data_IF_985440968183
#
_entry.id   IF_985440968183
#
_cell.length_a   1.000
_cell.length_b   1.000
_cell.length_c   1.000
_cell.angle_alpha   90.00
_cell.angle_beta   90.00
_cell.angle_gamma   90.00
#
_symmetry.space_group_name_H-M   'P 1'
#
loop_
_entity.id
_entity.type
_entity.pdbx_description
1 polymer ?
#
# COMPACT_ATOMS: atom_id res chain seq x y z
N UNK A 1 29.53 12.41 -19.27
CA UNK A 1 30.01 10.51 -19.12
C UNK A 1 28.91 9.94 -17.88
N UNK A 2 27.73 10.94 -17.56
CA UNK A 2 26.69 10.26 -16.72
C UNK A 2 25.68 9.45 -17.49
N UNK A 3 25.02 9.76 -18.99
CA UNK A 3 24.58 9.11 -19.87
C UNK A 3 24.61 7.91 -19.67
N UNK A 4 25.86 6.97 -20.00
CA UNK A 4 26.13 5.25 -20.17
C UNK A 4 26.25 4.55 -18.44
N UNK A 5 26.78 5.85 -17.58
CA UNK A 5 26.42 5.26 -16.65
C UNK A 5 25.28 4.77 -16.06
N UNK A 6 24.24 5.20 -16.16
CA UNK A 6 22.71 5.34 -15.82
C UNK A 6 22.13 4.24 -16.21
N UNK A 7 22.62 4.22 -17.99
CA UNK A 7 22.48 3.11 -18.53
C UNK A 7 22.67 2.10 -17.94
N UNK A 8 23.90 1.90 -17.90
CA UNK A 8 24.61 0.54 -16.89
C UNK A 8 23.66 0.10 -15.64
N UNK A 9 23.59 1.12 -14.68
CA UNK A 9 22.67 0.67 -13.64
C UNK A 9 21.19 0.33 -14.02
N UNK A 10 20.77 0.38 -14.78
CA UNK A 10 19.70 -0.37 -15.34
C UNK A 10 19.66 -1.46 -15.60
N UNK A 11 20.79 -2.28 -16.16
CA UNK A 11 21.42 -3.21 -17.16
C UNK A 11 22.09 -4.12 -15.38
N UNK A 12 22.69 -3.52 -14.69
CA UNK A 12 23.04 -4.20 -13.45
C UNK A 12 22.39 -5.05 -13.16
N UNK A 13 21.27 -5.13 -12.68
CA UNK A 13 20.15 -5.64 -12.04
C UNK A 13 19.67 -7.18 -13.16
N UNK A 14 19.70 -6.63 -14.15
CA UNK A 14 19.17 -7.89 -15.32
C UNK A 14 20.30 -8.40 -15.84
N UNK A 15 22.05 -8.33 -15.32
CA UNK A 15 23.01 -9.04 -15.45
C UNK A 15 23.53 -9.79 -14.25
N UNK A 16 22.88 -9.25 -12.84
CA UNK A 16 22.57 -10.13 -11.68
C UNK A 16 21.91 -11.09 -11.53
N UNK A 17 20.97 -10.96 -12.15
CA UNK A 17 19.81 -11.83 -12.57
C UNK A 17 20.57 -13.48 -13.31
N UNK A 18 21.25 -13.20 -13.90
CA UNK A 18 22.42 -14.36 -14.87
C UNK A 18 21.35 -14.76 -16.01
N UNK A 19 20.16 -14.35 -16.20
CA UNK A 19 19.28 -14.22 -17.82
C UNK A 19 19.62 -13.23 -18.84
N UNK A 20 20.95 -12.48 -19.31
CA UNK A 20 20.99 -11.82 -19.80
C UNK A 20 21.25 -12.39 -21.32
N UNK A 21 21.40 -11.54 -22.26
CA UNK A 21 21.75 -11.48 -23.61
C UNK A 21 23.19 -11.21 -23.60
N UNK A 22 23.56 -12.24 -24.31
CA UNK A 22 25.57 -11.99 -24.47
C UNK A 22 25.78 -10.12 -25.14
N UNK A 23 25.40 -9.96 -25.86
CA UNK A 23 25.58 -8.54 -25.45
C UNK A 23 25.37 -7.40 -24.55
N UNK A 24 24.50 -8.02 -23.90
CA UNK A 24 24.32 -7.10 -22.43
C UNK A 24 25.42 -7.36 -21.87
N UNK A 25 26.13 -8.72 -21.30
CA UNK A 25 27.11 -9.21 -21.04
C UNK A 25 28.38 -8.42 -20.86
N UNK A 26 28.55 -8.47 -22.38
CA UNK A 26 30.20 -8.03 -22.89
C UNK A 26 29.41 -6.34 -22.49
N UNK A 27 28.37 -5.52 -22.76
CA UNK A 27 28.20 -3.80 -22.33
C UNK A 27 28.63 -4.02 -21.10
N UNK A 28 27.96 -4.56 -20.01
CA UNK A 28 27.81 -4.48 -18.90
C UNK A 28 30.03 -4.78 -18.48
N UNK A 29 30.36 -5.73 -18.16
CA UNK A 29 31.89 -6.33 -17.99
C UNK A 29 32.86 -5.17 -18.52
N UNK A 30 32.16 -4.78 -19.98
CA UNK A 30 33.49 -3.91 -20.38
C UNK A 30 33.61 -2.47 -19.58
N UNK A 31 32.22 -1.95 -19.07
CA UNK A 31 32.03 -0.83 -18.66
C UNK A 31 32.70 -0.88 -16.79
N UNK A 32 32.50 -2.40 -16.36
CA UNK A 32 33.02 -2.73 -15.20
C UNK A 32 34.67 -2.60 -15.13
N UNK A 33 35.51 -2.76 -15.93
CA UNK A 33 36.81 -2.98 -16.27
C UNK A 33 37.02 -1.18 -16.06
N UNK A 34 36.55 -0.65 -17.10
CA UNK A 34 37.06 1.30 -16.35
C UNK A 34 35.98 1.49 -15.33
N UNK A 35 35.02 1.74 -15.03
CA UNK A 35 34.33 2.35 -14.42
C UNK A 35 34.76 1.54 -12.91
N UNK A 36 35.24 2.08 -11.52
CA UNK A 36 35.40 2.17 -10.44
C UNK A 36 33.49 1.80 -9.69
N UNK A 37 32.78 2.98 -10.01
CA UNK A 37 32.13 3.33 -9.01
C UNK A 37 31.13 1.90 -9.37
N UNK A 38 30.84 2.17 -10.33
CA UNK A 38 29.70 0.77 -10.88
C UNK A 38 30.54 -0.56 -10.23
N UNK A 39 31.83 -0.71 -10.01
CA UNK A 39 32.21 -2.27 -9.51
C UNK A 39 31.67 -1.98 -8.07
N UNK A 40 32.33 -1.03 -7.32
CA UNK A 40 31.69 -0.52 -6.32
C UNK A 40 30.57 -1.45 -5.83
N UNK A 41 29.53 -0.56 -6.42
CA UNK A 41 27.81 -0.61 -6.31
C UNK A 41 27.65 -2.13 -6.35
N UNK A 42 28.21 -2.57 -7.63
CA UNK A 42 27.95 -4.36 -8.00
C UNK A 42 28.30 -5.06 -6.88
N UNK A 43 29.41 -4.71 -5.69
CA UNK A 43 29.68 -5.22 -5.05
C UNK A 43 28.68 -5.44 -3.91
N UNK A 44 28.26 -4.35 -3.66
CA UNK A 44 27.66 -4.18 -2.38
C UNK A 44 26.35 -4.78 -2.56
N UNK A 45 25.90 -4.74 -4.24
CA UNK A 45 24.33 -5.37 -4.30
C UNK A 45 24.15 -7.11 -4.40
N UNK A 46 25.90 -7.43 -4.61
CA UNK A 46 26.16 -8.97 -4.86
C UNK A 46 26.52 -9.52 -2.84
N UNK A 47 26.73 -8.39 -2.04
CA UNK A 47 26.50 -9.04 -0.60
C UNK A 47 25.16 -8.85 -0.16
N UNK A 48 24.45 -7.72 -0.53
CA UNK A 48 22.79 -7.69 -0.09
C UNK A 48 21.85 -8.53 -0.30
N UNK A 49 22.26 -9.28 -1.63
CA UNK A 49 21.33 -10.81 -1.94
C UNK A 49 21.70 -11.83 -1.20
N UNK A 50 23.05 -11.90 -0.91
CA UNK A 50 23.18 -13.06 0.36
C UNK A 50 22.53 -12.98 1.45
N UNK A 51 21.91 -11.63 2.06
CA UNK A 51 20.93 -11.69 3.06
C UNK A 51 19.47 -12.62 2.87
N UNK A 52 19.26 -13.04 3.16
CA UNK A 52 18.25 -13.50 3.19
C UNK A 52 16.90 -13.09 3.32
N UNK A 53 15.69 -12.59 3.41
CA UNK A 53 15.30 -11.93 3.63
C UNK A 53 14.12 -12.77 4.55
N UNK A 54 13.51 -12.66 5.30
CA UNK A 54 12.33 -13.38 5.93
C UNK A 54 10.61 -13.34 5.34
N UNK A 55 10.64 -14.04 4.77
CA UNK A 55 8.93 -14.16 4.39
C UNK A 55 8.19 -13.54 5.57
N UNK A 56 7.30 -12.07 5.85
CA UNK A 56 6.71 -11.10 6.26
C UNK A 56 5.11 -12.27 6.91
N UNK A 57 5.46 -13.06 6.04
CA UNK A 57 3.86 -14.52 6.31
C UNK A 57 2.44 -13.45 5.95
N UNK A 58 1.32 -14.09 5.69
CA UNK A 58 -0.05 -13.54 5.19
C UNK A 58 -0.66 -12.77 5.77
N UNK A 59 -0.19 -12.33 7.24
CA UNK A 59 -0.69 -11.10 8.12
C UNK A 59 -0.13 -9.92 7.90
N UNK A 60 1.04 -9.65 7.25
CA UNK A 60 1.72 -8.58 6.95
C UNK A 60 1.19 -8.44 5.35
N UNK A 61 0.83 -9.44 4.53
CA UNK A 61 0.16 -8.99 3.28
C UNK A 61 -1.10 -9.14 2.79
N UNK A 62 -2.04 -9.40 3.62
CA UNK A 62 -3.52 -8.95 4.55
C UNK A 62 -4.04 -7.65 4.89
N UNK A 63 -2.60 -7.49 5.76
CA UNK A 63 -3.01 -5.75 6.34
C UNK A 63 -2.14 -4.69 5.78
N UNK A 64 -1.30 -4.94 4.70
CA UNK A 64 -0.79 -4.19 4.14
C UNK A 64 -1.94 -3.23 3.09
N UNK A 65 -2.61 -3.41 2.23
CA UNK A 65 -3.79 -2.90 1.59
C UNK A 65 -4.38 -1.56 2.83
N UNK A 66 -4.61 -1.91 3.91
CA UNK A 66 -5.52 -1.31 4.77
C UNK A 66 -4.31 -0.19 4.78
N UNK A 67 -3.33 -0.08 5.88
CA UNK A 67 -2.71 0.24 6.17
C UNK A 67 -1.84 1.76 5.23
N UNK A 68 -1.50 1.23 3.77
CA UNK A 68 -1.77 2.09 2.80
C UNK A 68 -2.79 2.69 2.50
N UNK A 69 -4.23 2.62 2.53
CA UNK A 69 -5.61 3.75 2.45
C UNK A 69 -5.45 4.03 3.35
N UNK A 70 -4.92 3.32 4.86
CA UNK A 70 -5.21 4.73 6.07
C UNK A 70 -4.07 6.01 5.55
N UNK A 71 -2.40 5.36 5.46
CA UNK A 71 -2.10 6.56 5.23
C UNK A 71 -2.22 7.77 3.61
N UNK A 72 -2.22 7.02 2.50
CA UNK A 72 -2.90 7.47 1.44
C UNK A 72 -4.15 8.47 1.57
N UNK A 73 -5.36 8.11 2.65
CA UNK A 73 -6.22 8.42 2.81
C UNK A 73 -6.48 9.49 3.48
N UNK A 74 -5.17 9.81 4.78
CA UNK A 74 -5.14 10.75 5.62
C UNK A 74 -4.36 11.78 4.51
N UNK A 75 -3.41 11.46 3.61
CA UNK A 75 -3.43 12.76 2.43
C UNK A 75 -4.72 12.99 1.59
N UNK A 76 -5.80 13.38 2.59
CA UNK A 76 -6.71 13.95 1.74
C UNK A 76 -6.76 14.64 0.58
N UNK A 77 -7.00 14.56 -0.58
CA UNK A 77 -6.74 15.51 -1.74
C UNK A 77 -7.16 16.67 -1.03
N UNK A 78 -6.56 17.93 -1.54
CA UNK A 78 -7.29 19.05 -0.46
C UNK A 78 -8.44 19.07 -1.35
N UNK A 79 -9.40 19.59 -0.45
CA UNK A 79 -10.49 20.26 0.04
C UNK A 79 -10.92 21.26 -1.43
N UNK A 80 -11.77 20.09 -2.38
CA UNK A 80 -12.12 20.97 -3.86
C UNK A 80 -11.99 22.27 -3.40
N UNK A 81 -11.50 23.41 -3.84
CA UNK A 81 -11.39 24.84 -3.23
C UNK A 81 -12.32 25.35 -4.56
N UNK A 82 -13.49 24.82 -3.63
CA UNK A 82 -15.38 25.39 -4.44
C UNK A 82 -15.09 26.70 -5.03
N UNK A 83 -14.49 27.85 -4.20
CA UNK A 83 -13.94 29.38 -4.34
C UNK A 83 -13.12 29.47 -5.59
N UNK A 84 -12.93 28.39 -6.55
CA UNK A 84 -12.25 28.81 -7.36
C UNK A 84 -13.34 28.45 -8.63
N UNK A 85 -14.75 27.41 -8.57
CA UNK A 85 -15.37 27.68 -9.33
C UNK A 85 -16.47 28.46 -9.36
N UNK A 86 -16.38 29.92 -8.63
CA UNK A 86 -17.63 30.97 -8.68
C UNK A 86 -16.72 32.03 -8.89
N UNK A 87 -15.82 31.98 -9.10
CA UNK A 87 -14.74 32.87 -9.54
C UNK A 87 -14.70 32.77 -11.74
N UNK A 88 -14.86 31.89 -12.18
CA UNK A 88 -14.72 32.02 -13.18
C UNK A 88 -15.58 32.72 -14.45
N UNK A 89 -15.70 33.93 -15.35
CA UNK A 89 -17.08 33.81 -16.17
C UNK A 89 -17.47 32.55 -16.97
N UNK A 90 -18.75 32.25 -16.06
CA UNK A 90 -19.16 30.89 -16.85
C UNK A 90 -19.79 31.29 -17.91
N UNK A 91 -18.99 30.42 -18.88
CA UNK A 91 -20.10 31.01 -20.58
C UNK A 91 -21.46 30.74 -20.38
N UNK A 92 -21.99 31.59 -20.26
CA UNK A 92 -23.90 31.87 -20.31
C UNK A 92 -24.51 30.88 -21.22
N UNK A 93 -23.73 30.32 -22.56
CA UNK A 93 -23.99 29.47 -23.41
C UNK A 93 -24.04 27.82 -22.57
N UNK A 94 -23.34 27.66 -21.95
CA UNK A 94 -23.53 26.42 -20.63
C UNK A 94 -24.71 26.26 -20.59
N UNK A 95 -25.26 27.64 -19.38
CA UNK A 95 -26.33 27.53 -18.71
C UNK A 95 -27.46 26.94 -19.43
N UNK A 96 -27.54 28.12 -20.46
CA UNK A 96 -28.39 27.90 -21.54
C UNK A 96 -28.95 26.91 -22.20
N UNK A 97 -27.59 26.23 -22.50
CA UNK A 97 -28.05 24.60 -23.20
C UNK A 97 -28.30 23.82 -22.82
N UNK A 98 -28.20 23.36 -20.89
CA UNK A 98 -28.54 22.60 -20.17
C UNK A 98 -29.59 23.10 -19.55
N UNK A 99 -30.31 24.30 -19.47
CA UNK A 99 -31.80 24.70 -19.23
C UNK A 99 -32.83 23.93 -20.32
N UNK A 100 -32.17 24.39 -21.92
CA UNK A 100 -32.41 23.97 -22.99
C UNK A 100 -32.92 22.53 -23.24
N UNK A 101 -31.64 21.68 -22.85
CA UNK A 101 -32.06 20.28 -22.33
C UNK A 101 -32.90 19.71 -21.45
N UNK A 102 -32.92 20.58 -20.14
CA UNK A 102 -34.29 20.09 -19.26
C UNK A 102 -35.78 20.53 -19.65
N UNK A 103 -35.80 21.80 -20.34
CA UNK A 103 -36.53 21.67 -21.34
C UNK A 103 -37.36 21.07 -21.94
N UNK A 104 -36.33 20.36 -23.25
CA UNK A 104 -36.32 18.97 -24.36
C UNK A 104 -36.66 17.78 -23.50
N UNK A 105 -36.02 17.39 -22.17
CA UNK A 105 -36.21 16.49 -21.18
C UNK A 105 -37.71 16.41 -20.54
N UNK A 106 -38.46 17.05 -20.38
CA UNK A 106 -39.36 17.71 -19.42
C UNK A 106 -40.67 17.37 -20.78
N UNK A 107 -40.48 17.64 -22.02
CA UNK A 107 -41.47 17.60 -23.23
C UNK A 107 -41.11 15.92 -23.40
N UNK A 108 -39.99 15.54 -23.41
CA UNK A 108 -39.88 13.93 -23.78
C UNK A 108 -40.19 12.92 -22.61
N UNK A 109 -40.45 13.08 -21.26
CA UNK A 109 -40.85 12.81 -20.08
C UNK A 109 -41.83 12.54 -19.20
N UNK A 110 -42.84 12.19 -20.33
CA UNK A 110 -44.40 11.99 -20.15
C UNK A 110 -44.46 10.20 -20.41
N UNK A 111 -43.32 9.30 -20.28
CA UNK A 111 -43.74 8.29 -20.02
C UNK A 111 -42.07 7.55 -20.39
N UNK A 112 -41.36 7.50 -19.12
CA UNK A 112 -40.59 6.62 -19.32
C UNK A 112 -40.61 6.22 -17.01
N UNK A 113 -40.81 4.93 -16.73
CA UNK A 113 -41.01 4.50 -15.63
C UNK A 113 -39.43 4.47 -15.02
N UNK A 114 -39.17 4.98 -13.46
CA UNK A 114 -38.26 5.02 -12.78
C UNK A 114 -37.50 3.79 -12.55
N UNK A 115 -36.67 2.76 -13.81
CA UNK A 115 -35.90 2.05 -13.21
C UNK A 115 -34.94 2.46 -12.05
N UNK A 116 -35.49 2.43 -10.98
CA UNK A 116 -34.36 2.66 -9.71
C UNK A 116 -33.15 2.25 -9.55
N UNK A 117 -31.86 2.78 -10.05
CA UNK A 117 -30.48 2.18 -10.31
C UNK A 117 -30.05 1.75 -8.62
N UNK A 118 -30.42 1.05 -8.48
CA UNK A 118 -29.69 0.16 -7.53
C UNK A 118 -28.30 -0.20 -7.35
N UNK A 119 -27.32 1.13 -6.95
CA UNK A 119 -25.93 0.71 -6.62
C UNK A 119 -25.74 -0.78 -5.83
N UNK A 120 -25.24 -0.89 -6.40
CA UNK A 120 -24.46 -2.57 -5.93
C UNK A 120 -23.35 -2.36 -5.33
N UNK A 121 -23.08 -1.26 -4.45
CA UNK A 121 -22.02 -1.40 -3.79
C UNK A 121 -22.69 0.14 -2.43
N UNK A 122 -24.05 0.31 -2.70
CA UNK A 122 -24.75 0.63 -1.06
C UNK A 122 -25.09 -0.32 -0.24
N UNK A 123 -24.56 0.11 0.75
CA UNK A 123 -24.29 -1.17 1.94
C UNK A 123 -25.91 -1.52 2.25
N UNK A 124 -26.80 -2.72 1.52
CA UNK A 124 -28.02 -3.05 1.34
C UNK A 124 -27.72 -3.37 3.07
N UNK A 125 -28.46 -3.33 3.83
CA UNK A 125 -29.12 -4.01 5.27
C UNK A 125 -28.54 -5.54 4.81
N UNK A 126 -27.70 -6.17 5.32
CA UNK A 126 -27.34 -7.63 5.18
C UNK A 126 -28.48 -8.43 6.07
N UNK A 127 -29.65 -8.95 5.45
CA UNK A 127 -30.61 -9.45 6.43
C UNK A 127 -30.12 -10.81 6.58
N UNK A 128 -29.77 -10.43 7.58
CA UNK A 128 -29.74 -11.81 8.52
C UNK A 128 -29.84 -12.73 9.10
N UNK A 129 -31.37 -12.67 8.48
CA UNK A 129 -32.59 -13.62 9.28
C UNK A 129 -32.19 -14.76 9.35
N UNK A 130 -32.02 -15.35 7.47
CA UNK A 130 -31.98 -16.76 7.53
C UNK A 130 -30.43 -16.91 7.87
N UNK A 131 -30.01 -16.85 8.33
CA UNK A 131 -28.27 -17.47 9.02
C UNK A 131 -28.92 -18.45 10.41
N UNK A 132 -28.99 -19.88 10.01
CA UNK A 132 -29.18 -20.66 11.24
C UNK A 132 -27.74 -20.76 11.88
N UNK A 133 -28.21 -21.16 12.68
CA UNK A 133 -26.89 -21.34 14.10
C UNK A 133 -26.11 -22.26 13.45
N UNK A 134 -26.48 -23.17 12.27
CA UNK A 134 -25.84 -24.37 11.94
C UNK A 134 -24.99 -23.80 10.72
N UNK A 135 -25.39 -22.90 10.27
CA UNK A 135 -24.26 -22.32 9.09
C UNK A 135 -23.09 -21.59 9.61
N UNK A 136 -22.57 -21.37 10.92
CA UNK A 136 -21.86 -20.60 11.77
C UNK A 136 -20.63 -21.62 11.67
N UNK A 137 -19.35 -21.92 11.40
CA UNK A 137 -19.11 -22.68 11.53
C UNK A 137 -17.86 -22.80 12.80
N UNK A 138 -18.31 -23.83 13.72
CA UNK A 138 -17.90 -23.58 14.94
C UNK A 138 -16.38 -23.71 15.08
N UNK A 139 -15.15 -22.88 15.00
CA UNK A 139 -14.18 -22.80 14.99
C UNK A 139 -13.89 -23.44 16.46
N UNK A 140 -14.61 -23.47 17.10
CA UNK A 140 -14.24 -23.80 18.41
C UNK A 140 -14.45 -24.87 19.41
N UNK A 141 -14.29 -26.20 18.09
CA UNK A 141 -14.28 -27.43 18.78
C UNK A 141 -13.19 -28.21 17.60
N UNK A 142 -12.40 -27.76 17.11
CA UNK A 142 -11.55 -28.40 17.02
C UNK A 142 -10.13 -28.26 16.89
N UNK A 143 -9.89 -27.12 18.00
CA UNK A 143 -8.30 -27.20 19.26
C UNK A 143 -8.52 -28.22 19.99
N UNK A 144 -9.43 -28.78 20.58
CA UNK A 144 -9.19 -29.76 21.58
C UNK A 144 -8.83 -31.30 21.38
N UNK A 145 -7.76 -31.29 20.44
CA UNK A 145 -7.34 -32.73 19.98
C UNK A 145 -6.12 -32.52 19.26
N UNK A 146 -5.29 -31.95 20.13
CA UNK A 146 -4.02 -32.48 20.42
C UNK A 146 -3.11 -31.48 21.37
N UNK A 147 -3.72 -32.97 22.75
CA UNK A 147 -3.29 -32.99 24.05
C UNK A 147 -1.74 -33.53 24.45
N UNK A 148 -1.00 -32.46 23.05
CA UNK A 148 0.70 -32.69 23.52
C UNK A 148 2.00 -31.74 23.64
N UNK A 149 0.95 -30.03 23.79
CA UNK A 149 1.89 -29.08 23.65
C UNK A 149 1.87 -28.80 25.26
N UNK A 150 2.52 -29.01 26.31
CA UNK A 150 2.34 -28.22 27.07
C UNK A 150 3.29 -26.96 27.55
N UNK A 151 2.78 -26.05 26.79
CA UNK A 151 3.54 -24.92 27.12
C UNK A 151 3.42 -24.13 28.35
N UNK A 152 3.23 -24.52 29.33
CA UNK A 152 3.25 -23.48 30.42
C UNK A 152 3.85 -21.96 30.03
N UNK A 153 4.07 -21.32 29.58
CA UNK A 153 4.53 -20.03 29.48
C UNK A 153 3.43 -18.69 30.36
N UNK A 154 3.65 -18.64 31.65
CA UNK A 154 3.32 -17.72 32.55
C UNK A 154 2.84 -16.41 31.18
N UNK A 155 1.75 -16.19 31.31
CA UNK A 155 0.77 -14.81 30.89
C UNK A 155 0.54 -14.26 32.20
N UNK A 156 2.11 -13.57 32.07
CA UNK A 156 2.31 -13.01 33.74
C UNK A 156 3.42 -11.94 33.13
N UNK A 157 3.34 -10.82 32.20
CA UNK A 157 3.92 -9.53 32.71
C UNK A 157 4.82 -8.88 31.36
N UNK A 158 4.68 -7.66 30.76
CA UNK A 158 5.66 -7.47 29.98
C UNK A 158 5.84 -7.79 28.54
N UNK A 159 4.77 -8.53 27.41
CA UNK A 159 5.04 -8.11 26.12
C UNK A 159 4.83 -6.91 25.81
N UNK A 160 6.37 -6.46 25.62
CA UNK A 160 6.89 -5.36 25.20
C UNK A 160 6.42 -4.96 24.04
N UNK A 161 5.67 -6.22 22.92
CA UNK A 161 5.02 -5.62 21.73
C UNK A 161 3.80 -5.13 21.42
N UNK A 162 2.75 -4.94 22.89
CA UNK A 162 2.08 -4.76 23.27
C UNK A 162 1.91 -2.94 23.57
N UNK A 163 2.84 -2.51 23.71
CA UNK A 163 3.55 -0.99 24.30
C UNK A 163 3.80 -0.20 22.66
N UNK A 164 4.49 -1.11 22.08
CA UNK A 164 4.88 -0.25 20.86
C UNK A 164 3.46 -0.19 19.78
N UNK A 165 2.78 -1.04 20.00
CA UNK A 165 1.31 -0.60 18.97
C UNK A 165 0.50 0.69 19.23
N UNK A 166 0.78 1.14 20.75
CA UNK A 166 0.09 2.01 21.32
C UNK A 166 0.55 3.71 21.06
N UNK A 167 1.69 3.49 20.36
CA UNK A 167 2.57 4.91 20.25
C UNK A 167 1.91 5.57 19.36
N UNK A 168 1.88 6.93 19.49
CA UNK A 168 1.10 7.53 18.37
C UNK A 168 2.67 8.35 16.98
N UNK A 169 2.06 8.68 16.29
CA UNK A 169 3.50 8.63 15.15
C UNK A 169 4.80 9.55 15.94
N UNK A 170 4.08 10.69 16.78
CA UNK A 170 5.04 11.44 17.62
C UNK A 170 5.64 11.00 18.71
N UNK A 171 5.31 10.14 19.35
CA UNK A 171 6.28 9.56 20.05
C UNK A 171 7.35 8.13 20.13
N UNK A 172 6.49 8.05 18.63
CA UNK A 172 7.55 6.82 17.85
C UNK A 172 8.78 7.83 17.51
N UNK A 173 8.59 9.18 16.99
CA UNK A 173 9.63 9.72 16.15
C UNK A 173 10.45 10.08 17.95
N UNK A 174 9.75 10.80 18.72
CA UNK A 174 10.46 10.78 20.02
C UNK A 174 11.61 9.98 20.32
N UNK A 175 10.83 8.59 20.70
CA UNK A 175 11.65 7.66 20.74
C UNK A 175 13.10 7.40 19.89
N UNK A 176 12.75 7.07 18.68
CA UNK A 176 14.05 7.17 17.69
C UNK A 176 15.15 8.37 17.59
N UNK A 177 14.53 9.47 18.16
CA UNK A 177 15.31 10.11 18.02
C UNK A 177 16.08 10.07 19.91
N UNK A 178 15.38 9.89 20.74
CA UNK A 178 16.47 9.30 21.82
C UNK A 178 17.56 8.31 21.57
N UNK A 179 17.22 7.07 21.11
CA UNK A 179 18.22 6.00 20.84
C UNK A 179 19.46 6.73 19.86
N UNK A 180 18.80 7.69 19.03
CA UNK A 180 20.03 7.99 17.95
C UNK A 180 21.24 9.06 19.07
N UNK A 181 20.74 9.38 19.91
CA UNK A 181 21.55 10.62 20.63
C UNK A 181 21.95 9.53 21.42
N UNK A 182 21.63 8.02 22.08
CA UNK A 182 21.93 7.55 23.21
C UNK A 182 23.69 6.78 22.76
N UNK A 183 23.26 6.44 21.27
CA UNK A 183 24.14 5.90 20.82
C UNK A 183 25.71 6.66 20.61
N UNK A 184 25.46 7.97 21.14
CA UNK A 184 27.16 9.42 20.77
C UNK A 184 27.18 9.37 22.29
N UNK A 185 26.64 8.62 23.55
CA UNK A 185 27.17 8.92 24.61
C UNK A 185 27.88 8.00 25.55
N UNK A 186 27.44 6.56 24.91
CA UNK A 186 27.89 4.94 25.35
C UNK A 186 29.53 4.65 25.00
N UNK A 187 30.68 5.03 25.79
CA UNK A 187 31.75 4.56 25.64
C UNK A 187 32.67 4.60 27.23
#
# INVERSE_FOLDING_TARGET
MSSVHDEIQELINIYLKGNESKEIKDKVESHLRECKECRDELAVISELRKVEVPDPGDLFWNTLPKKIRITAGEEKPGRFSFKKLFFSPLPFASVVMILMLLILSQTRNKNINEETFNDPLSASNMDYSDLNEEDIPLFVNNLLLDENYSLHEDISGNSYHSEFASLDAKELESFNDALKNEGLHGG
#
